data_IF_605759882338
#
_entry.id   IF_605759882338
#
_cell.length_a   1.000
_cell.length_b   1.000
_cell.length_c   1.000
_cell.angle_alpha   90.00
_cell.angle_beta   90.00
_cell.angle_gamma   90.00
#
_symmetry.space_group_name_H-M   'P 1'
#
loop_
_entity.id
_entity.type
_entity.pdbx_description
1 polymer ?
#
# COMPACT_ATOMS: atom_id res chain seq x y z
N UNK A 1 17.76 -5.60 36.08
CA UNK A 1 17.61 -4.80 35.77
C UNK A 1 16.73 -4.45 34.67
N UNK A 2 15.47 -3.58 35.04
CA UNK A 2 14.35 -3.61 33.68
C UNK A 2 15.14 -2.84 32.71
N UNK A 3 15.51 -3.16 31.44
CA UNK A 3 15.62 -2.34 30.37
C UNK A 3 14.14 -1.93 29.42
N UNK A 4 13.96 -0.65 30.33
CA UNK A 4 13.03 0.04 29.34
C UNK A 4 13.00 0.50 27.91
N UNK A 5 12.42 -0.65 27.65
CA UNK A 5 11.92 -0.43 26.10
C UNK A 5 11.64 1.04 25.79
N UNK A 6 11.79 1.64 25.78
CA UNK A 6 11.49 3.27 25.05
C UNK A 6 10.47 3.07 24.24
N UNK A 7 9.24 3.20 24.37
CA UNK A 7 8.13 3.43 23.48
C UNK A 7 8.42 4.75 22.80
N UNK A 8 8.59 3.78 21.61
CA UNK A 8 9.00 4.64 20.45
C UNK A 8 7.84 5.33 19.79
N UNK A 9 6.77 6.26 21.18
CA UNK A 9 6.31 7.43 20.50
C UNK A 9 6.09 7.63 19.23
N UNK A 10 4.57 7.16 18.30
CA UNK A 10 4.57 7.56 16.65
C UNK A 10 5.16 9.16 17.02
N UNK A 11 6.05 9.99 16.59
CA UNK A 11 5.86 11.18 16.42
C UNK A 11 5.19 11.54 15.29
N UNK A 12 3.76 12.16 16.20
CA UNK A 12 2.87 12.27 14.82
C UNK A 12 3.35 13.32 13.57
N UNK A 13 2.82 12.45 12.35
CA UNK A 13 3.74 13.20 11.22
C UNK A 13 2.51 14.01 11.28
N UNK A 14 3.33 15.09 10.69
CA UNK A 14 2.20 16.75 10.22
C UNK A 14 1.49 16.35 8.96
N UNK A 15 0.46 16.66 9.07
CA UNK A 15 -1.08 16.55 8.28
C UNK A 15 -1.01 16.16 6.78
N UNK A 16 -0.27 17.25 6.64
CA UNK A 16 0.58 16.60 5.30
C UNK A 16 0.72 15.59 4.77
N UNK A 17 1.54 14.85 5.38
CA UNK A 17 2.26 13.51 5.02
C UNK A 17 1.04 12.60 5.86
N UNK A 18 -0.22 12.39 5.98
CA UNK A 18 -0.93 11.92 6.57
C UNK A 18 -2.27 11.65 5.53
N UNK A 19 -2.22 12.14 4.63
CA UNK A 19 -3.17 11.90 3.04
C UNK A 19 -2.59 11.01 2.74
N UNK A 20 -3.99 10.04 2.34
CA UNK A 20 -3.41 8.85 1.45
C UNK A 20 -4.76 8.64 0.44
N UNK A 21 -4.51 7.48 -0.56
CA UNK A 21 -5.47 7.05 -1.44
C UNK A 21 -5.25 5.93 -1.33
N UNK A 22 -6.38 4.88 -1.58
CA UNK A 22 -6.89 3.52 -2.09
C UNK A 22 -7.19 3.41 -3.63
N UNK A 23 -6.76 2.27 -4.27
CA UNK A 23 -7.44 1.95 -5.47
C UNK A 23 -7.25 0.61 -5.61
N UNK A 24 -8.95 0.20 -5.78
CA UNK A 24 -8.89 -1.38 -6.08
C UNK A 24 -8.96 -1.71 -7.23
N UNK A 25 -8.22 -2.69 -7.57
CA UNK A 25 -7.72 -2.95 -8.72
C UNK A 25 -9.00 -4.21 -9.13
N UNK A 26 -9.92 -4.08 -10.13
CA UNK A 26 -10.85 -5.30 -10.46
C UNK A 26 -11.90 -4.78 -11.84
N UNK A 27 -11.50 -5.79 -12.59
CA UNK A 27 -12.82 -6.17 -13.73
C UNK A 27 -13.98 -5.67 -13.11
N UNK A 28 -14.55 -6.89 -12.62
CA UNK A 28 -15.92 -7.12 -11.81
C UNK A 28 -16.15 -5.71 -11.05
N UNK A 29 -15.54 -5.59 -10.11
CA UNK A 29 -15.73 -4.00 -9.26
C UNK A 29 -16.19 -3.20 -10.11
N UNK A 30 -15.30 -3.12 -11.24
CA UNK A 30 -14.94 -1.70 -12.14
C UNK A 30 -16.08 -1.86 -12.98
N UNK A 31 -16.56 -2.61 -13.36
CA UNK A 31 -18.02 -3.09 -14.13
C UNK A 31 -19.17 -3.04 -13.48
N UNK A 32 -19.35 -3.07 -12.15
CA UNK A 32 -20.16 -3.08 -10.76
C UNK A 32 -20.86 -4.15 -11.13
N UNK A 33 -20.28 -5.25 -11.46
CA UNK A 33 -20.88 -7.08 -11.46
C UNK A 33 -20.36 -7.37 -9.77
N UNK A 34 -19.62 -7.10 -8.90
CA UNK A 34 -19.39 -7.43 -7.65
C UNK A 34 -18.98 -5.97 -6.69
N UNK A 35 -19.36 -6.14 -5.78
CA UNK A 35 -19.27 -5.10 -4.79
C UNK A 35 -17.93 -4.94 -4.32
N UNK A 36 -17.22 -4.10 -3.90
CA UNK A 36 -15.72 -3.68 -3.77
C UNK A 36 -15.96 -4.09 -1.99
N UNK A 37 -14.79 -4.85 -1.43
CA UNK A 37 -14.91 -5.29 -0.42
C UNK A 37 -13.45 -4.81 0.23
N UNK A 38 -12.25 -5.28 -0.70
CA UNK A 38 -11.48 -5.18 0.08
C UNK A 38 -10.72 -3.25 0.42
N UNK A 39 -11.56 -2.42 -0.86
CA UNK A 39 -10.69 -1.29 -0.87
C UNK A 39 -11.32 -0.60 0.69
N UNK A 40 -12.67 -0.68 1.14
CA UNK A 40 -13.17 -0.17 2.10
C UNK A 40 -12.59 -0.60 3.54
N UNK A 41 -11.98 -1.92 3.34
CA UNK A 41 -11.32 -2.79 4.48
C UNK A 41 -10.47 -1.59 4.99
N UNK A 42 -8.94 -1.45 3.62
CA UNK A 42 -8.38 -0.99 3.47
C UNK A 42 -8.31 0.62 4.20
N UNK A 43 -9.12 1.01 3.75
CA UNK A 43 -9.66 2.40 4.23
C UNK A 43 -10.07 2.36 5.63
N UNK A 44 -10.36 1.87 6.15
CA UNK A 44 -10.81 1.51 7.72
C UNK A 44 -9.39 1.52 8.01
N UNK A 45 -8.82 0.58 7.75
CA UNK A 45 -7.26 0.49 8.67
C UNK A 45 -6.42 1.84 8.38
N UNK A 46 -6.01 2.31 7.61
CA UNK A 46 -5.87 3.43 7.32
C UNK A 46 -5.76 4.73 8.24
N UNK A 47 -7.35 4.63 8.46
CA UNK A 47 -8.23 5.73 9.34
C UNK A 47 -7.72 5.31 10.25
N UNK A 48 -7.99 4.35 11.09
CA UNK A 48 -7.55 3.82 12.25
C UNK A 48 -5.96 4.20 13.19
N UNK A 49 -5.33 4.57 11.83
CA UNK A 49 -4.12 4.41 12.02
C UNK A 49 -3.65 6.37 11.80
N UNK A 50 -4.42 6.91 11.64
CA UNK A 50 -4.12 8.35 11.68
C UNK A 50 -4.19 8.94 10.16
N UNK A 51 -4.43 8.06 8.90
CA UNK A 51 -4.33 8.53 7.90
C UNK A 51 -6.10 8.86 7.16
N UNK A 52 -5.43 10.04 6.36
CA UNK A 52 -6.69 10.56 6.18
C UNK A 52 -6.91 10.30 4.52
N UNK A 53 -7.70 8.96 4.66
CA UNK A 53 -7.88 8.84 2.95
C UNK A 53 -8.94 9.43 2.14
N UNK A 54 -8.27 10.60 1.32
CA UNK A 54 -8.52 11.88 0.29
C UNK A 54 -8.90 11.47 -0.93
N UNK A 55 -8.92 9.91 -1.10
CA UNK A 55 -9.56 10.05 -2.69
C UNK A 55 -9.58 8.27 -2.27
N UNK A 56 -10.62 7.59 -3.30
CA UNK A 56 -10.75 6.14 -3.62
C UNK A 56 -11.31 6.34 -4.93
N UNK A 57 -10.17 5.14 -5.44
CA UNK A 57 -10.75 5.05 -7.40
C UNK A 57 -10.68 3.71 -7.19
N UNK A 58 -11.78 2.64 -8.29
CA UNK A 58 -12.01 1.46 -8.88
C UNK A 58 -11.56 1.36 -10.41
N UNK A 59 -10.07 0.14 -10.59
CA UNK A 59 -9.93 0.45 -11.85
C UNK A 59 -9.83 -0.93 -12.55
N UNK A 60 -9.75 -0.81 -13.85
CA UNK A 60 -9.83 -2.07 -14.37
C UNK A 60 -8.59 -3.08 -14.33
N UNK A 61 -8.34 -4.45 -14.43
CA UNK A 61 -6.86 -5.15 -14.17
C UNK A 61 -6.24 -5.11 -16.13
N UNK A 62 -6.00 -3.34 -16.20
CA UNK A 62 -5.24 -2.88 -17.14
C UNK A 62 -4.32 -1.99 -16.78
N UNK A 63 -3.20 -2.05 -17.11
CA UNK A 63 -1.86 -1.79 -17.12
C UNK A 63 -1.64 -0.12 -17.00
N UNK A 64 -2.19 0.43 -18.30
CA UNK A 64 -2.41 2.12 -18.22
C UNK A 64 -3.45 2.60 -17.84
N UNK A 65 -4.90 2.07 -17.23
CA UNK A 65 -5.32 2.74 -15.88
C UNK A 65 -5.02 2.46 -15.02
N UNK A 66 -4.24 1.70 -14.21
CA UNK A 66 -3.52 1.64 -13.02
C UNK A 66 -2.23 2.50 -13.00
N UNK A 67 -1.31 3.16 -13.96
CA UNK A 67 -0.25 3.78 -14.24
C UNK A 67 -0.72 5.10 -14.04
N UNK A 68 -2.15 5.32 -14.71
CA UNK A 68 -2.38 6.58 -14.50
C UNK A 68 -3.21 6.92 -13.45
N UNK A 69 -3.84 6.15 -12.82
CA UNK A 69 -3.95 6.54 -11.41
C UNK A 69 -3.47 6.73 -10.55
N UNK A 70 -2.11 5.97 -10.58
CA UNK A 70 -0.96 6.38 -9.67
C UNK A 70 -0.37 7.29 -9.72
N UNK A 71 -0.14 8.21 -11.03
CA UNK A 71 0.82 8.60 -11.25
C UNK A 71 -0.53 10.39 -10.96
N UNK A 72 -1.58 10.23 -11.50
CA UNK A 72 -2.25 11.50 -10.65
C UNK A 72 -2.32 11.54 -9.15
N UNK A 73 -3.04 10.26 -8.52
CA UNK A 73 -3.12 10.48 -7.31
C UNK A 73 -1.74 11.03 -6.88
N UNK A 74 -0.33 10.13 -7.03
CA UNK A 74 1.11 10.57 -6.55
C UNK A 74 1.09 12.14 -6.70
N UNK A 75 0.57 13.09 -7.59
CA UNK A 75 0.42 14.31 -7.13
C UNK A 75 -0.07 14.83 -6.03
N UNK A 76 -1.08 14.17 -5.04
CA UNK A 76 -1.86 15.05 -4.32
C UNK A 76 -1.60 14.29 -2.90
N UNK A 77 -0.94 12.81 -2.92
CA UNK A 77 -1.23 12.31 -1.28
C UNK A 77 0.37 11.85 -1.42
N UNK A 78 0.90 11.45 -0.09
CA UNK A 78 2.10 10.96 0.69
C UNK A 78 2.31 9.57 0.15
N UNK A 79 0.99 8.48 0.67
CA UNK A 79 0.73 7.35 0.56
C UNK A 79 -0.18 6.97 -0.53
N UNK A 80 0.25 5.70 -1.10
CA UNK A 80 -1.43 5.39 -2.06
C UNK A 80 -0.86 3.48 -1.73
N UNK A 81 -2.39 3.20 -1.34
CA UNK A 81 -2.62 1.75 -1.06
C UNK A 81 -3.02 1.26 -2.21
N UNK A 82 -2.62 0.14 -2.99
CA UNK A 82 -3.34 -0.80 -4.54
C UNK A 82 -4.11 -1.92 -3.53
N UNK A 83 -5.24 -2.77 -3.72
CA UNK A 83 -5.76 -4.13 -3.72
C UNK A 83 -6.07 -4.64 -5.04
N UNK A 84 -6.05 -5.96 -5.07
CA UNK A 84 -6.22 -6.45 -6.38
C UNK A 84 -4.87 -6.68 -7.46
N UNK A 85 -5.12 -7.71 -8.47
CA UNK A 85 -4.24 -7.49 -9.19
C UNK A 85 -2.34 -8.09 -9.22
N UNK A 86 -2.39 -8.49 -8.12
CA UNK A 86 -1.09 -8.79 -7.20
C UNK A 86 -1.08 -10.66 -7.40
N UNK A 87 -1.72 -11.67 -8.04
CA UNK A 87 -1.64 -12.86 -8.54
C UNK A 87 -0.72 -13.09 -9.41
N UNK A 88 -0.47 -14.29 -9.88
CA UNK A 88 -0.70 -15.02 -10.84
C UNK A 88 -1.02 -15.14 -12.63
N UNK A 89 -2.23 -14.87 -12.04
CA UNK A 89 -3.40 -14.70 -13.16
C UNK A 89 -2.50 -13.99 -14.59
N UNK A 90 -3.56 -14.06 -15.62
CA UNK A 90 -2.75 -13.42 -17.14
C UNK A 90 -3.43 -12.11 -16.89
N UNK A 91 -4.26 -11.71 -16.06
CA UNK A 91 -5.07 -10.17 -15.91
C UNK A 91 -4.36 -9.17 -14.92
N UNK A 92 -3.30 -10.47 -14.07
CA UNK A 92 -2.76 -9.61 -12.80
C UNK A 92 -1.49 -8.71 -13.08
N UNK A 93 -1.46 -7.48 -13.21
CA UNK A 93 -0.32 -6.39 -13.74
C UNK A 93 -0.50 -5.10 -12.89
N UNK A 94 -0.87 -5.53 -11.20
CA UNK A 94 -0.31 -3.95 -10.61
C UNK A 94 1.08 -4.01 -10.35
N UNK A 95 1.79 -4.83 -9.81
CA UNK A 95 3.53 -4.73 -9.66
C UNK A 95 3.83 -4.24 -11.01
N UNK A 96 3.51 -4.81 -12.12
CA UNK A 96 4.76 -4.13 -13.05
C UNK A 96 3.99 -2.89 -13.47
N UNK A 97 2.07 -2.63 -13.38
CA UNK A 97 2.30 -1.30 -13.54
C UNK A 97 2.76 -0.49 -12.48
N UNK A 98 3.18 -0.93 -11.20
CA UNK A 98 3.28 0.17 -10.19
C UNK A 98 4.58 0.78 -10.42
N UNK A 99 5.48 -0.66 -10.52
CA UNK A 99 7.51 -1.01 -11.05
C UNK A 99 7.47 0.30 -12.77
N UNK A 100 6.56 0.53 -13.32
CA UNK A 100 7.00 0.85 -14.59
C UNK A 100 6.89 2.86 -14.04
N UNK A 101 5.95 2.58 -13.12
CA UNK A 101 5.54 4.61 -12.80
C UNK A 101 6.86 5.31 -11.47
N UNK A 102 7.27 4.15 -11.00
CA UNK A 102 7.99 4.53 -9.70
C UNK A 102 9.81 4.70 -9.96
N UNK A 103 10.14 5.71 -9.17
CA UNK A 103 11.40 5.92 -9.16
C UNK A 103 12.39 4.76 -8.87
N UNK A 104 12.09 4.09 -7.41
CA UNK A 104 12.49 3.68 -7.08
C UNK A 104 11.57 2.26 -6.21
N UNK A 105 12.41 1.02 -5.79
CA UNK A 105 11.38 0.21 -5.49
C UNK A 105 11.98 -0.19 -4.15
N UNK A 106 10.97 -0.86 -2.93
CA UNK A 106 11.56 -1.05 -1.95
C UNK A 106 10.87 -2.38 -1.54
N UNK A 107 12.20 -3.38 -1.99
CA UNK A 107 11.92 -4.86 -2.10
C UNK A 107 11.81 -5.21 -0.90
N UNK A 108 12.19 -4.81 0.69
CA UNK A 108 11.85 -5.44 2.10
C UNK A 108 10.50 -5.15 2.30
N UNK A 109 9.95 -4.72 1.81
CA UNK A 109 8.67 -4.31 1.77
C UNK A 109 7.64 -5.38 1.81
N UNK A 110 7.57 -5.89 0.30
CA UNK A 110 7.13 -6.51 -0.18
C UNK A 110 7.48 -8.17 0.20
N UNK A 111 8.83 -8.10 0.71
CA UNK A 111 9.46 -9.64 1.58
C UNK A 111 8.81 -9.77 2.91
N UNK A 112 8.51 -8.34 3.83
CA UNK A 112 8.05 -8.51 4.43
C UNK A 112 6.46 -8.85 5.03
N UNK A 113 6.01 -8.27 4.18
CA UNK A 113 4.34 -8.95 3.62
C UNK A 113 4.37 -10.70 3.95
N UNK A 114 4.88 -11.04 2.48
CA UNK A 114 4.85 -12.05 2.12
C UNK A 114 5.49 -13.09 3.44
N UNK A 115 6.57 -12.58 4.26
CA UNK A 115 6.71 -13.55 5.09
C UNK A 115 5.35 -13.71 6.34
N UNK A 116 5.03 -12.41 6.42
CA UNK A 116 3.73 -12.37 7.25
C UNK A 116 2.81 -13.26 7.37
N UNK A 117 2.45 -13.10 5.87
CA UNK A 117 1.34 -13.95 5.34
C UNK A 117 1.70 -15.17 5.04
N UNK A 118 2.94 -15.98 4.74
CA UNK A 118 3.16 -17.22 4.58
C UNK A 118 2.93 -17.96 6.13
N UNK A 119 2.46 -16.98 7.33
CA UNK A 119 2.66 -17.79 8.62
C UNK A 119 1.10 -18.15 8.79
N UNK A 120 -0.07 -17.98 7.59
CA UNK A 120 -1.28 -17.81 7.85
C UNK A 120 -1.64 -19.01 6.74
N UNK A 121 -1.00 -18.85 5.51
CA UNK A 121 -0.95 -19.39 4.57
C UNK A 121 -0.06 -19.57 3.45
N UNK A 122 0.18 -20.64 3.43
CA UNK A 122 1.25 -21.05 1.98
C UNK A 122 0.86 -20.47 0.71
N UNK A 123 0.06 -19.82 -0.07
CA UNK A 123 -0.74 -19.06 -0.85
C UNK A 123 -0.12 -17.43 -0.52
N UNK A 124 0.17 -17.33 0.32
CA UNK A 124 1.07 -15.83 0.27
C UNK A 124 2.22 -15.86 -0.36
N UNK A 125 3.45 -17.08 -0.89
CA UNK A 125 4.45 -16.84 -1.33
C UNK A 125 4.38 -16.58 -2.80
N UNK A 126 2.73 -17.03 -3.49
CA UNK A 126 2.40 -16.37 -4.81
C UNK A 126 1.70 -14.94 -4.91
N UNK A 127 2.03 -13.88 -3.89
CA UNK A 127 1.52 -12.67 -3.86
C UNK A 127 3.13 -11.65 -4.66
N UNK A 128 2.50 -11.37 -5.61
CA UNK A 128 3.55 -10.28 -6.01
C UNK A 128 3.78 -8.74 -5.90
N UNK A 129 2.68 -8.47 -5.06
CA UNK A 129 2.77 -6.90 -4.48
C UNK A 129 4.29 -6.41 -3.93
N UNK A 130 4.19 -5.25 -4.95
CA UNK A 130 5.54 -4.30 -4.62
C UNK A 130 5.56 -3.28 -3.89
N UNK A 131 6.45 -2.60 -3.29
CA UNK A 131 6.27 -1.36 -2.41
C UNK A 131 7.54 -0.67 -3.38
N UNK A 132 7.17 0.77 -3.69
CA UNK A 132 7.64 1.46 -4.45
C UNK A 132 7.87 2.85 -3.94
N UNK A 133 8.78 3.88 -4.77
CA UNK A 133 8.46 5.32 -4.47
C UNK A 133 8.19 5.82 -5.96
N UNK A 134 7.84 6.97 -5.59
CA UNK A 134 7.28 7.91 -6.94
C UNK A 134 7.61 9.49 -6.49
N UNK A 135 8.17 10.08 -6.68
CA UNK A 135 8.92 11.27 -5.88
C UNK A 135 8.71 11.37 -4.67
N UNK A 136 7.93 11.82 -4.05
CA UNK A 136 7.62 11.71 -2.70
C UNK A 136 6.79 10.83 -1.86
N UNK A 137 6.01 9.78 -2.47
CA UNK A 137 4.61 9.08 -2.39
C UNK A 137 5.41 7.82 -2.45
N UNK A 138 4.94 7.10 -1.24
CA UNK A 138 5.67 5.67 -1.32
C UNK A 138 3.58 4.94 -2.31
N UNK A 139 4.15 4.02 -2.30
CA UNK A 139 3.39 3.02 -2.74
C UNK A 139 3.09 1.61 -2.97
N UNK A 140 2.16 1.10 -2.68
CA UNK A 140 2.12 0.05 -1.68
C UNK A 140 1.29 -0.98 -2.57
N UNK A 141 1.79 -2.45 -3.04
CA UNK A 141 0.42 -3.24 -3.36
C UNK A 141 0.00 -4.11 -2.59
N UNK A 142 -1.17 -4.52 -2.13
CA UNK A 142 -2.08 -5.80 -1.62
C UNK A 142 -2.53 -6.54 -1.94
N UNK A 143 -3.12 -7.97 -1.55
CA UNK A 143 -3.93 -8.55 -2.16
C UNK A 143 -5.19 -8.12 -2.85
N UNK A 144 -5.62 -8.90 -3.15
CA UNK A 144 -7.44 -8.39 -3.30
C UNK A 144 -8.26 -9.27 -2.90
N UNK A 145 -8.01 -10.06 -1.70
CA UNK A 145 -9.04 -10.49 -0.95
C UNK A 145 -9.22 -9.85 0.10
N UNK A 146 -10.25 -9.35 0.44
CA UNK A 146 -10.24 -8.34 2.08
C UNK A 146 -9.11 -8.66 3.02
N UNK A 147 -9.27 -9.79 4.31
CA UNK A 147 -8.87 -10.26 4.81
C UNK A 147 -6.80 -10.37 4.51
N UNK A 148 -6.60 -10.81 3.31
CA UNK A 148 -5.07 -10.48 2.69
C UNK A 148 -5.19 -8.93 2.80
N UNK A 149 -5.66 -8.11 2.06
CA UNK A 149 -5.23 -7.04 2.38
C UNK A 149 -5.15 -6.30 3.59
N UNK A 150 -6.17 -6.69 4.58
CA UNK A 150 -5.84 -6.16 5.66
C UNK A 150 -4.28 -6.64 6.67
N UNK A 151 -4.63 -7.79 6.72
CA UNK A 151 -3.42 -8.39 7.28
C UNK A 151 -1.43 -8.08 6.36
N UNK A 152 -1.15 -7.91 5.00
CA UNK A 152 -0.22 -7.34 4.60
C UNK A 152 -0.29 -5.91 4.92
N UNK A 153 -0.95 -5.10 5.00
CA UNK A 153 -1.16 -3.57 5.11
C UNK A 153 -0.87 -3.88 6.59
N UNK A 154 -1.05 -4.05 7.85
CA UNK A 154 -0.55 -4.54 8.90
C UNK A 154 0.54 -4.75 9.49
N UNK A 155 1.08 -5.78 8.31
CA UNK A 155 2.03 -6.17 8.58
C UNK A 155 3.49 -5.28 8.57
N UNK A 156 3.19 -4.16 7.59
CA UNK A 156 4.20 -3.23 7.24
C UNK A 156 3.39 -1.68 7.75
N UNK A 157 2.71 -1.97 8.55
CA UNK A 157 2.04 -0.71 9.16
C UNK A 157 3.05 0.32 9.65
N UNK A 158 3.64 0.02 10.71
CA UNK A 158 4.80 0.39 11.60
C UNK A 158 5.65 1.10 10.69
N UNK A 159 6.04 0.74 9.64
CA UNK A 159 7.54 1.15 8.56
C UNK A 159 6.78 2.80 7.75
N UNK A 160 5.97 2.79 7.60
CA UNK A 160 5.02 3.73 6.77
C UNK A 160 5.59 5.17 7.37
N UNK A 161 5.00 5.82 8.70
CA UNK A 161 5.55 6.98 8.85
C UNK A 161 7.24 7.38 9.46
N UNK A 162 7.83 6.39 9.19
CA UNK A 162 9.45 6.52 9.15
C UNK A 162 9.74 6.49 7.60
N UNK A 163 9.30 6.03 6.73
CA UNK A 163 9.53 5.79 5.23
C UNK A 163 9.05 7.11 4.83
N UNK A 164 7.66 7.92 5.29
CA UNK A 164 6.88 9.00 5.09
C UNK A 164 8.00 10.04 5.35
N UNK A 165 8.26 10.35 6.41
CA UNK A 165 9.24 11.17 7.42
C UNK A 165 10.67 11.15 6.35
N UNK A 166 11.76 10.29 6.08
CA UNK A 166 12.46 9.86 4.45
C UNK A 166 12.48 10.62 3.28
N UNK A 167 10.92 10.53 3.06
CA UNK A 167 11.06 10.66 1.43
C UNK A 167 10.69 12.07 1.79
N UNK A 168 10.67 12.78 2.99
CA UNK A 168 10.04 14.53 3.01
C UNK A 168 11.77 14.81 3.63
N UNK A 169 13.00 13.86 3.61
CA UNK A 169 14.04 14.93 3.47
C UNK A 169 14.44 14.90 5.39
N UNK A 170 13.47 14.57 6.14
CA UNK A 170 13.92 14.12 7.82
C UNK A 170 14.99 13.66 7.85
N UNK A 171 16.08 13.53 7.82
CA UNK A 171 17.29 12.42 7.79
C UNK A 171 17.49 12.54 9.41
N UNK A 172 17.15 12.38 10.70
CA UNK A 172 16.90 12.50 11.76
C UNK A 172 17.32 10.82 12.36
N UNK A 173 18.62 10.53 11.83
CA UNK A 173 19.45 9.56 13.01
C UNK A 173 19.60 9.65 14.28
N UNK A 174 18.83 9.46 14.86
CA UNK A 174 18.70 9.29 16.62
C UNK A 174 19.07 7.79 16.89
#
# INVERSE_FOLDING_TARGET
MSSSITDVSAQSLPPALLNAAVITVSDSCSRGERVDLSGPAVVEVLTKNGFQVVATRIVQDDSMQIQNALVHLALEVRLIVTTGGTGIAPRDVTPEATEAICNRMIDGVGERMRLEGAKKTSFAALSRGVCGVREKTLILNLPGSPSGAVESLESVLDLIPHALNLLDGKTEHS
#
